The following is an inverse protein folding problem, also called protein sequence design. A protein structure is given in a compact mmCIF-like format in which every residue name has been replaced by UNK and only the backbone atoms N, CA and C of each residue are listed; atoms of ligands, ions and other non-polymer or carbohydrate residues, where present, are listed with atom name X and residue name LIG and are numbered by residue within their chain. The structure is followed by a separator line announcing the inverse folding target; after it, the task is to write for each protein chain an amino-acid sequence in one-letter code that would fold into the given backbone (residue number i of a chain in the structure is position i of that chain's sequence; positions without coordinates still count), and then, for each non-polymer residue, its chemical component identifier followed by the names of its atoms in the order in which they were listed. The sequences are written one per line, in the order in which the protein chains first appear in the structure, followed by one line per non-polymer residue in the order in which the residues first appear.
data_IF_010971740943
#
_entry.id   IF_010971740943
#
_cell.length_a   1.000
_cell.length_b   1.000
_cell.length_c   1.000
_cell.angle_alpha   90.00
_cell.angle_beta   90.00
_cell.angle_gamma   90.00
#
_symmetry.space_group_name_H-M   'P 1'
#
loop_
_entity.id
_entity.type
_entity.pdbx_description
1 polymer ?
#
# COMPACT_ATOMS: atom_id res chain seq x y z
N UNK A 1 -20.95 -3.62 -6.92
CA UNK A 1 -19.81 -3.16 -6.99
C UNK A 1 -19.79 -2.24 -8.67
N UNK A 2 -19.65 -1.26 -8.33
CA UNK A 2 -19.04 -0.03 -9.88
C UNK A 2 -18.66 -0.77 -10.50
N UNK A 3 -18.77 -0.82 -11.84
CA UNK A 3 -17.74 -1.62 -12.70
C UNK A 3 -17.24 -0.59 -12.92
N UNK A 4 -16.83 0.84 -13.26
CA UNK A 4 -16.09 1.94 -13.17
C UNK A 4 -15.09 2.27 -12.36
N UNK A 5 -14.31 1.80 -11.11
CA UNK A 5 -13.66 1.12 -10.19
C UNK A 5 -12.33 0.96 -10.91
N UNK A 6 -12.80 -0.44 -11.42
CA UNK A 6 -10.77 -0.60 -12.22
C UNK A 6 -10.29 -0.08 -13.21
N UNK A 7 -11.12 1.13 -13.65
CA UNK A 7 -10.73 2.25 -15.11
C UNK A 7 -10.49 3.16 -14.40
N UNK A 8 -10.75 3.80 -12.85
CA UNK A 8 -10.64 4.70 -12.46
C UNK A 8 -9.51 4.62 -11.80
N UNK A 9 -9.34 3.29 -10.88
CA UNK A 9 -8.17 2.89 -10.54
C UNK A 9 -7.11 3.13 -11.47
N UNK A 10 -7.06 2.27 -12.56
CA UNK A 10 -6.39 2.46 -13.57
C UNK A 10 -5.78 3.88 -14.38
N UNK A 11 -7.00 4.22 -14.74
CA UNK A 11 -6.56 5.94 -15.05
C UNK A 11 -6.00 7.17 -14.01
N UNK A 12 -6.19 7.00 -12.70
CA UNK A 12 -5.10 7.43 -11.59
C UNK A 12 -4.07 6.72 -11.85
N UNK A 13 -4.01 5.59 -11.74
CA UNK A 13 -2.64 4.97 -11.66
C UNK A 13 -1.20 5.41 -12.87
N UNK A 14 -2.41 5.64 -14.19
CA UNK A 14 -1.02 6.38 -15.10
C UNK A 14 -1.18 7.71 -14.94
N UNK A 15 -2.13 8.51 -14.36
CA UNK A 15 -2.23 9.67 -14.52
C UNK A 15 -1.61 10.60 -13.39
N UNK A 16 -2.07 9.96 -12.33
CA UNK A 16 -1.33 10.91 -10.69
C UNK A 16 0.71 10.19 -11.24
N UNK A 17 0.96 9.41 -11.17
CA UNK A 17 2.65 9.51 -11.71
C UNK A 17 3.01 10.38 -12.93
N UNK A 18 2.65 10.25 -13.71
CA UNK A 18 3.11 11.03 -15.06
C UNK A 18 2.80 13.07 -14.80
N UNK A 19 1.73 13.12 -14.13
CA UNK A 19 1.33 14.37 -13.74
C UNK A 19 2.72 14.79 -12.12
N UNK A 20 2.94 13.49 -11.07
CA UNK A 20 4.26 13.99 -10.54
C UNK A 20 5.22 14.43 -11.27
N UNK A 21 5.78 13.06 -12.06
CA UNK A 21 6.91 13.55 -12.81
C UNK A 21 7.07 14.82 -13.49
N UNK A 22 6.31 15.54 -13.95
CA UNK A 22 6.36 16.18 -14.95
C UNK A 22 6.10 17.43 -13.99
N UNK A 23 5.89 17.15 -12.56
CA UNK A 23 5.42 19.05 -11.69
C UNK A 23 7.05 18.59 -11.40
N UNK A 24 7.94 17.56 -10.74
CA UNK A 24 9.34 17.54 -10.75
C UNK A 24 9.73 18.42 -11.47
N UNK A 25 9.70 17.57 -12.64
CA UNK A 25 10.76 18.49 -14.35
C UNK A 25 10.33 19.83 -13.99
N UNK A 26 9.21 20.40 -13.54
CA UNK A 26 9.14 21.57 -13.59
C UNK A 26 9.88 22.83 -12.72
N UNK A 27 9.43 22.09 -11.54
CA UNK A 27 10.63 22.15 -10.32
C UNK A 27 11.94 22.33 -10.71
N UNK A 28 12.79 20.97 -10.96
CA UNK A 28 13.79 21.31 -11.55
C UNK A 28 14.22 22.15 -12.70
N UNK A 29 13.60 22.58 -13.47
CA UNK A 29 13.64 23.47 -14.19
C UNK A 29 13.42 25.04 -13.93
N UNK A 30 12.51 25.17 -12.71
CA UNK A 30 12.36 26.80 -12.25
C UNK A 30 13.71 26.93 -11.37
N UNK A 31 14.62 26.15 -10.94
CA UNK A 31 15.43 25.67 -10.28
C UNK A 31 15.02 25.95 -8.85
N UNK A 32 14.04 25.29 -8.43
CA UNK A 32 13.41 25.05 -7.17
C UNK A 32 14.27 24.22 -6.37
N UNK A 33 14.79 23.08 -7.18
CA UNK A 33 15.55 21.58 -6.45
C UNK A 33 16.70 21.22 -7.66
N UNK A 34 17.82 20.76 -6.90
CA UNK A 34 18.90 20.28 -8.04
C UNK A 34 18.55 18.97 -8.62
N UNK A 35 18.69 19.12 -9.60
CA UNK A 35 18.17 17.76 -10.46
C UNK A 35 18.62 16.42 -10.29
N UNK A 36 19.58 16.27 -9.23
CA UNK A 36 19.85 15.04 -8.35
C UNK A 36 19.10 15.02 -7.22
N UNK A 37 18.57 16.30 -6.46
CA UNK A 37 17.61 15.66 -5.27
C UNK A 37 16.15 15.48 -6.71
N UNK A 38 15.86 15.81 -7.43
CA UNK A 38 14.73 15.39 -8.06
C UNK A 38 14.37 14.30 -8.48
N UNK A 39 15.63 13.58 -9.45
CA UNK A 39 16.29 12.45 -9.35
C UNK A 39 16.01 11.46 -8.26
N UNK A 40 16.38 11.64 -6.86
CA UNK A 40 16.56 10.78 -5.88
C UNK A 40 14.89 10.67 -5.24
N UNK A 41 14.15 11.83 -5.30
CA UNK A 41 12.94 11.96 -5.03
C UNK A 41 12.24 10.91 -6.17
N UNK A 42 12.48 11.11 -7.01
CA UNK A 42 11.74 10.38 -7.64
C UNK A 42 11.72 8.55 -8.02
N UNK A 43 13.25 8.60 -7.75
CA UNK A 43 13.08 6.83 -7.24
C UNK A 43 13.35 6.28 -5.96
N UNK A 44 13.81 6.72 -4.98
CA UNK A 44 14.02 6.86 -3.54
C UNK A 44 12.82 6.71 -2.85
N UNK A 45 11.86 7.46 -3.05
CA UNK A 45 10.77 7.71 -2.23
C UNK A 45 10.00 6.56 -2.20
N UNK A 46 9.71 6.39 -4.27
CA UNK A 46 8.93 5.30 -4.45
C UNK A 46 9.89 3.89 -4.40
N UNK A 47 10.42 3.63 -3.82
CA UNK A 47 11.39 2.51 -3.29
C UNK A 47 11.02 2.06 -1.94
N UNK A 48 11.34 3.38 -1.26
CA UNK A 48 11.10 3.10 0.25
C UNK A 48 9.54 2.95 0.52
N UNK A 49 8.40 3.69 -0.45
CA UNK A 49 7.42 3.54 -0.32
C UNK A 49 6.97 2.25 -0.28
N UNK A 50 7.07 1.50 -1.22
CA UNK A 50 7.23 0.09 -1.74
C UNK A 50 7.30 -1.06 -0.32
N UNK A 51 8.42 -0.82 0.03
CA UNK A 51 9.23 -1.53 1.28
C UNK A 51 8.05 -1.18 2.44
N UNK A 52 7.46 -0.11 2.53
CA UNK A 52 7.07 0.33 3.55
C UNK A 52 5.25 -0.33 3.44
N UNK A 53 4.86 -0.11 2.36
CA UNK A 53 3.63 -0.82 2.22
C UNK A 53 3.60 -1.68 1.97
N UNK A 54 4.74 -3.38 1.46
CA UNK A 54 4.66 -4.20 1.66
C UNK A 54 4.76 -4.82 3.61
N UNK A 55 5.48 -3.87 4.34
CA UNK A 55 5.69 -4.21 5.29
C UNK A 55 4.07 -3.61 6.54
N UNK A 56 3.32 -3.19 5.29
CA UNK A 56 2.00 -2.44 6.35
C UNK A 56 0.93 -3.72 5.88
N UNK A 57 1.19 -4.22 4.45
CA UNK A 57 1.06 -5.20 4.43
C UNK A 57 0.98 -6.85 5.09
N UNK A 58 1.93 -6.96 5.45
CA UNK A 58 2.44 -7.82 6.36
C UNK A 58 1.99 -7.84 7.50
N UNK A 59 1.78 -6.50 8.40
CA UNK A 59 1.24 -6.24 9.74
C UNK A 59 -0.35 -7.07 9.74
N UNK A 60 -0.63 -6.46 8.47
CA UNK A 60 -1.95 -6.48 8.76
C UNK A 60 -2.69 -7.49 8.15
N UNK A 61 -2.01 -8.35 7.72
CA UNK A 61 -2.10 -10.21 7.51
C UNK A 61 -3.06 -9.96 5.72
N UNK A 62 -2.85 -8.81 4.92
CA UNK A 62 -3.54 -8.40 3.75
C UNK A 62 -3.46 -9.50 2.99
N UNK A 63 -1.98 -9.53 2.42
CA UNK A 63 -1.11 -10.87 1.94
C UNK A 63 -1.79 -12.34 2.70
N UNK A 64 -1.71 -13.64 2.40
CA UNK A 64 -1.57 -14.65 3.07
C UNK A 64 -0.18 -15.56 2.87
N UNK A 65 0.48 -14.30 2.90
CA UNK A 65 2.20 -14.81 3.17
C UNK A 65 2.57 -13.68 3.73
N UNK A 66 2.81 -13.72 4.90
CA UNK A 66 3.60 -13.11 6.27
C UNK A 66 4.65 -13.79 6.31
N UNK A 67 6.13 -12.79 6.09
CA UNK A 67 7.34 -14.22 6.60
C UNK A 67 7.76 -14.00 8.13
N UNK A 68 7.16 -13.04 9.01
CA UNK A 68 6.77 -13.05 10.52
C UNK A 68 5.69 -13.77 10.97
N UNK A 69 4.98 -14.36 10.04
CA UNK A 69 3.53 -15.11 11.04
C UNK A 69 3.84 -16.02 12.02
N UNK A 70 5.22 -16.79 12.35
CA UNK A 70 5.77 -17.66 13.27
C UNK A 70 6.19 -16.99 14.57
N UNK A 71 6.51 -15.44 14.26
CA UNK A 71 6.68 -14.67 15.33
C UNK A 71 5.77 -13.51 15.96
N UNK A 72 5.10 -13.72 15.52
CA UNK A 72 3.40 -12.62 15.99
C UNK A 72 2.45 -12.79 16.95
N UNK A 73 2.39 -12.57 17.75
CA UNK A 73 1.37 -13.00 18.33
C UNK A 73 0.17 -11.73 18.20
N UNK A 74 -0.72 -12.53 17.18
CA UNK A 74 -1.99 -11.94 16.68
C UNK A 74 -3.27 -12.00 17.66
N UNK A 75 -3.78 -10.67 18.37
CA UNK A 75 -5.37 -11.12 19.16
C UNK A 75 -5.88 -11.90 18.60
N UNK A 76 -6.36 -12.81 19.01
CA UNK A 76 -7.33 -13.61 18.75
C UNK A 76 -8.78 -13.36 18.81
N UNK A 77 -9.60 -13.78 18.07
CA UNK A 77 -11.65 -12.82 18.63
C UNK A 77 -11.89 -13.32 20.14
N UNK A 78 -11.43 -13.95 20.49
CA UNK A 78 -11.28 -14.14 22.01
C UNK A 78 -10.72 -13.05 23.21
N UNK A 79 -9.89 -12.36 22.72
CA UNK A 79 -9.28 -11.13 22.89
C UNK A 79 -10.17 -9.74 23.12
N UNK A 80 -11.22 -9.69 22.19
CA UNK A 80 -11.80 -8.69 22.34
C UNK A 80 -13.74 -8.78 22.63
N UNK A 81 -13.77 -10.01 22.59
CA UNK A 81 -15.11 -10.31 23.16
C UNK A 81 -15.29 -10.64 24.54
N UNK A 82 -16.36 -9.94 25.50
CA UNK A 82 -16.31 -10.52 26.74
C UNK A 82 -17.00 -11.25 26.47
N UNK A 83 -16.34 -12.11 28.51
CA UNK A 83 -16.41 -13.17 28.47
C UNK A 83 -17.71 -13.84 28.52
N UNK A 84 -18.69 -13.66 28.80
CA UNK A 84 -19.89 -13.86 28.88
C UNK A 84 -20.45 -14.28 27.43
N UNK A 85 -19.80 -14.19 26.43
CA UNK A 85 -20.45 -14.35 24.92
C UNK A 85 -19.45 -15.44 24.57
N UNK A 86 -18.60 -16.30 25.15
CA UNK A 86 -17.98 -16.60 24.86
C UNK A 86 -18.41 -18.50 24.91
N UNK A 87 -19.55 -18.92 25.79
CA UNK A 87 -20.44 -20.13 25.39
C UNK A 87 -20.95 -20.29 24.69
N UNK A 88 -21.12 -19.40 23.95
CA UNK A 88 -22.32 -19.33 22.95
C UNK A 88 -21.78 -19.29 21.35
N UNK A 89 -20.22 -19.75 21.40
CA UNK A 89 -19.11 -19.63 20.52
C UNK A 89 -18.66 -20.82 20.21
N UNK A 90 -18.06 -21.44 18.83
CA UNK A 90 -17.34 -22.35 19.11
C UNK A 90 -15.75 -22.23 19.13
N UNK A 91 -15.32 -23.30 20.10
CA UNK A 91 -13.71 -22.65 20.47
C UNK A 91 -12.60 -22.34 19.42
N UNK A 92 -13.04 -23.03 18.36
CA UNK A 92 -12.75 -22.61 17.05
C UNK A 92 -12.90 -21.53 16.77
N UNK A 93 -13.92 -20.76 16.64
CA UNK A 93 -14.01 -19.54 16.38
C UNK A 93 -13.42 -18.57 17.02
N UNK A 94 -13.10 -18.96 18.26
CA UNK A 94 -12.96 -18.04 19.35
C UNK A 94 -11.10 -17.94 19.30
N UNK A 95 -10.47 -19.13 18.89
CA UNK A 95 -9.32 -19.14 18.30
C UNK A 95 -8.58 -18.63 16.85
N UNK A 96 -9.51 -18.69 16.35
CA UNK A 96 -9.32 -17.85 14.75
C UNK A 96 -8.85 -16.44 15.28
N UNK A 97 -8.20 -16.33 14.21
CA UNK A 97 -7.19 -15.04 14.21
C UNK A 97 -7.86 -14.21 13.75
N UNK A 98 -7.64 -12.76 14.13
CA UNK A 98 -8.80 -11.47 13.79
C UNK A 98 -8.70 -11.22 12.41
N UNK A 99 -9.39 -11.15 11.58
CA UNK A 99 -9.65 -10.51 10.38
C UNK A 99 -9.68 -8.55 10.68
N UNK A 100 -8.61 -8.30 10.90
CA UNK A 100 -8.47 -6.88 11.43
C UNK A 100 -9.29 -5.82 9.68
N UNK A 101 -10.08 -5.54 10.05
CA UNK A 101 -10.73 -4.41 9.18
C UNK A 101 -9.88 -4.21 7.38
N UNK A 102 -9.73 -4.71 7.05
CA UNK A 102 -9.02 -4.94 5.56
C UNK A 102 -9.03 -3.10 5.25
N UNK A 103 -7.72 -2.92 4.96
CA UNK A 103 -7.66 -1.92 3.75
C UNK A 103 -8.41 -2.06 2.42
N UNK A 104 -9.00 -1.52 2.05
CA UNK A 104 -9.36 -2.08 0.51
C UNK A 104 -8.40 -2.72 0.00
N UNK A 105 -8.56 -3.56 -0.81
CA UNK A 105 -7.03 -4.41 -1.34
C UNK A 105 -7.25 -3.73 -2.81
N UNK A 106 -8.36 -3.07 -3.47
CA UNK A 106 -7.78 -2.01 -4.58
C UNK A 106 -6.91 -0.78 -4.04
N UNK A 107 -7.77 -0.47 -2.73
CA UNK A 107 -6.25 1.12 -2.58
C UNK A 107 -5.14 0.97 -2.38
N UNK A 108 -5.07 -0.62 -1.84
CA UNK A 108 -3.19 -1.08 -1.44
C UNK A 108 -2.46 -1.52 -2.98
N UNK A 109 -3.65 -2.01 -3.86
CA UNK A 109 -3.20 -2.21 -5.58
C UNK A 109 -2.72 -0.42 -6.14
N UNK A 110 -3.83 0.08 -6.11
CA UNK A 110 -3.71 1.35 -6.62
C UNK A 110 -2.03 2.16 -5.74
N UNK A 111 -2.11 2.17 -4.31
CA UNK A 111 -0.86 3.06 -4.03
C UNK A 111 0.39 1.83 -4.35
N UNK A 112 0.42 1.00 -4.42
CA UNK A 112 1.55 0.15 -5.43
C UNK A 112 1.45 0.42 -6.97
N UNK A 113 0.63 0.32 -7.71
CA UNK A 113 0.78 0.99 -9.15
C UNK A 113 1.33 2.42 -9.15
N UNK A 114 0.92 3.24 -8.51
CA UNK A 114 1.25 4.68 -8.31
C UNK A 114 3.13 4.05 -7.74
N UNK A 115 3.45 3.63 -7.13
CA UNK A 115 4.95 3.79 -6.73
C UNK A 115 5.90 3.18 -8.08
N UNK A 116 4.77 2.03 -8.38
CA UNK A 116 5.90 1.46 -9.23
C UNK A 116 6.02 2.58 -10.98
N UNK A 117 4.72 3.17 -10.58
CA UNK A 117 4.43 4.06 -11.40
C UNK A 117 5.36 5.20 -12.50
N UNK A 118 5.87 6.15 -11.07
CA UNK A 118 6.47 7.14 -10.63
C UNK A 118 8.26 6.50 -11.28
N UNK A 119 8.70 5.73 -10.91
CA UNK A 119 10.12 5.77 -11.52
C UNK A 119 9.96 5.28 -13.00
N UNK A 120 8.84 4.41 -13.38
CA UNK A 120 8.66 4.01 -14.75
C UNK A 120 8.63 4.99 -16.16
N UNK A 121 7.74 5.72 -15.45
CA UNK A 121 7.20 6.92 -16.30
C UNK A 121 8.27 8.14 -15.99
N UNK A 122 9.16 8.37 -14.93
CA UNK A 122 10.29 9.17 -15.01
C UNK A 122 11.99 8.84 -15.93
N UNK A 123 11.49 7.13 -15.97
CA UNK A 123 12.63 6.74 -17.02
C UNK A 123 12.05 7.06 -18.56
N UNK A 124 10.82 7.12 -18.73
CA UNK A 124 10.70 7.28 -19.97
C UNK A 124 10.35 8.46 -20.62
N UNK A 125 9.73 9.59 -19.49
CA UNK A 125 10.28 11.13 -19.95
C UNK A 125 11.66 12.20 -19.60
N UNK A 126 11.90 11.51 -18.50
CA UNK A 126 13.39 12.66 -17.88
C UNK A 126 14.39 12.13 -18.47
N UNK A 127 14.87 10.74 -18.57
CA UNK A 127 16.05 10.43 -19.65
C UNK A 127 15.59 10.04 -21.03
#
# INVERSE_FOLDING_TARGET
MDDGVPIYAAAAGVLAPVATVRLIGVAIDSRFFNPLVGLAVLFLVPVVGIGWILSAAWKLGLTGWDPFEGHRDRATVRDDIPSQFHDAMANETLDQQKRENKIPTPLFLYALCYLVGVPVFALVFLL
#
